data_IF_123881078815
#
_entry.id   IF_123881078815
#
_cell.length_a   1.000
_cell.length_b   1.000
_cell.length_c   1.000
_cell.angle_alpha   90.00
_cell.angle_beta   90.00
_cell.angle_gamma   90.00
#
_symmetry.space_group_name_H-M   'P 1'
#
loop_
_entity.id
_entity.type
_entity.pdbx_description
1 polymer ?
#
# COMPACT_ATOMS: atom_id res chain seq x y z
N UNK A 1 -21.17 4.81 4.32
CA UNK A 1 -19.77 4.84 5.62
C UNK A 1 -19.49 3.65 5.96
N UNK A 2 -20.26 2.77 7.08
CA UNK A 2 -19.63 1.55 6.83
C UNK A 2 -18.85 0.43 6.00
N UNK A 3 -19.72 0.72 4.97
CA UNK A 3 -19.86 -0.14 3.95
C UNK A 3 -18.35 0.19 2.90
N UNK A 4 -18.29 1.21 3.14
CA UNK A 4 -16.63 2.08 2.27
C UNK A 4 -15.64 1.40 3.81
N UNK A 5 -15.79 1.83 4.57
CA UNK A 5 -14.54 1.17 5.34
C UNK A 5 -14.61 -0.30 5.64
N UNK A 6 -15.39 -1.01 5.44
CA UNK A 6 -15.46 -2.71 5.08
C UNK A 6 -14.71 -3.18 4.02
N UNK A 7 -15.03 -2.77 2.87
CA UNK A 7 -14.36 -2.29 1.40
C UNK A 7 -13.00 -2.54 1.55
N UNK A 8 -12.72 -1.21 2.04
CA UNK A 8 -11.38 -0.47 2.28
C UNK A 8 -10.32 -1.52 2.89
N UNK A 9 -11.35 -2.32 4.34
CA UNK A 9 -9.86 -3.29 5.01
C UNK A 9 -10.34 -4.46 3.99
N UNK A 10 -11.13 -5.33 3.48
CA UNK A 10 -10.96 -6.23 2.55
C UNK A 10 -9.75 -6.06 2.07
N UNK A 11 -9.96 -4.92 0.91
CA UNK A 11 -8.73 -4.77 -0.46
C UNK A 11 -7.29 -4.44 0.67
N UNK A 12 -7.38 -3.66 1.74
CA UNK A 12 -5.85 -3.82 2.36
C UNK A 12 -5.31 -5.10 2.86
N UNK A 13 -6.66 -5.75 3.29
CA UNK A 13 -6.08 -7.39 3.71
C UNK A 13 -5.67 -8.04 3.03
N UNK A 14 -6.39 -8.04 1.63
CA UNK A 14 -6.22 -8.80 0.36
C UNK A 14 -4.85 -8.53 -0.11
N UNK A 15 -4.49 -7.11 -0.41
CA UNK A 15 -3.26 -6.64 -1.12
C UNK A 15 -1.75 -7.13 -0.02
N UNK A 16 -2.28 -7.04 1.69
CA UNK A 16 -1.07 -7.46 2.06
C UNK A 16 -0.71 -8.95 1.89
N UNK A 17 -2.25 -8.94 1.83
CA UNK A 17 -2.10 -10.83 2.03
C UNK A 17 -1.03 -11.50 0.96
N UNK A 18 -0.92 -10.75 -0.50
CA UNK A 18 -0.35 -11.16 -1.62
C UNK A 18 1.22 -11.40 -1.30
N UNK A 19 2.31 -10.70 -0.78
CA UNK A 19 3.12 -10.51 -0.92
C UNK A 19 3.69 -12.23 -0.15
N UNK A 20 3.36 -12.67 0.65
CA UNK A 20 3.06 -14.15 1.92
C UNK A 20 3.04 -15.12 0.93
N UNK A 21 1.81 -15.18 -0.23
CA UNK A 21 1.76 -16.26 -1.04
C UNK A 21 2.45 -16.31 -2.07
N UNK A 22 3.29 -14.92 -2.68
CA UNK A 22 4.03 -14.60 -3.56
C UNK A 22 5.52 -14.69 -3.50
N UNK A 23 5.49 -15.50 -2.17
CA UNK A 23 7.27 -15.21 -1.97
C UNK A 23 8.19 -16.09 -2.36
N UNK A 24 7.88 -17.29 -3.40
CA UNK A 24 8.68 -17.91 -4.15
C UNK A 24 8.13 -17.00 -5.54
N UNK A 25 8.11 -15.98 -5.90
CA UNK A 25 7.58 -15.55 -7.62
C UNK A 25 9.09 -15.18 -7.39
N UNK A 26 9.87 -15.39 -8.43
CA UNK A 26 10.99 -14.69 -8.88
C UNK A 26 10.53 -13.01 -8.85
N UNK A 27 11.93 -12.89 -9.18
CA UNK A 27 11.91 -10.86 -9.57
C UNK A 27 11.80 -10.49 -10.95
N UNK A 28 11.92 -11.57 -12.17
CA UNK A 28 12.12 -12.05 -13.62
C UNK A 28 10.51 -11.57 -13.51
N UNK A 29 9.52 -12.67 -13.23
CA UNK A 29 8.62 -12.61 -13.53
C UNK A 29 7.58 -11.54 -12.70
N UNK A 30 8.04 -11.52 -11.82
CA UNK A 30 7.16 -9.84 -10.90
C UNK A 30 7.39 -8.69 -12.12
N UNK A 31 8.29 -8.55 -12.59
CA UNK A 31 8.85 -7.62 -13.70
C UNK A 31 7.85 -7.36 -14.65
N UNK A 32 7.70 -8.67 -15.58
CA UNK A 32 7.20 -8.96 -16.53
C UNK A 32 5.86 -8.63 -16.62
N UNK A 33 4.84 -9.50 -15.35
CA UNK A 33 3.75 -9.08 -14.99
C UNK A 33 3.54 -7.65 -15.17
N UNK A 34 4.55 -6.89 -14.01
CA UNK A 34 4.31 -5.58 -13.59
C UNK A 34 4.47 -4.38 -15.15
N UNK A 35 5.29 -4.81 -15.88
CA UNK A 35 5.40 -4.13 -17.29
C UNK A 35 4.71 -3.97 -17.80
N UNK A 36 3.76 -5.22 -18.47
CA UNK A 36 2.74 -5.87 -19.01
C UNK A 36 1.38 -5.03 -18.40
N UNK A 37 1.11 -5.22 -17.74
CA UNK A 37 -0.04 -4.99 -17.10
C UNK A 37 -0.23 -2.98 -17.01
N UNK A 38 1.30 -2.49 -16.57
CA UNK A 38 1.56 -1.08 -17.03
C UNK A 38 1.37 -0.38 -18.49
N UNK A 39 1.86 -1.62 -19.44
CA UNK A 39 1.69 -0.81 -20.13
C UNK A 39 0.31 -1.18 -21.00
N UNK A 40 -0.71 -1.96 -20.23
CA UNK A 40 -2.23 -1.87 -20.83
C UNK A 40 -2.83 -1.01 -20.19
N UNK A 41 -2.61 -0.67 -18.41
CA UNK A 41 -2.86 0.78 -18.25
C UNK A 41 -2.51 2.05 -19.02
N UNK A 42 -1.30 2.57 -19.50
CA UNK A 42 -0.66 3.59 -20.24
C UNK A 42 -1.73 3.65 -21.45
N UNK A 43 -1.84 2.46 -22.16
CA UNK A 43 -2.55 2.37 -23.38
C UNK A 43 -3.86 2.94 -23.14
N UNK A 44 -4.51 2.04 -22.39
CA UNK A 44 -5.80 2.17 -22.24
C UNK A 44 -6.42 3.58 -21.73
N UNK A 45 -5.46 4.10 -20.87
CA UNK A 45 -5.15 5.61 -20.53
C UNK A 45 -5.46 6.54 -21.16
N UNK A 46 -4.58 6.55 -22.25
CA UNK A 46 -4.24 7.52 -23.72
C UNK A 46 -5.78 7.14 -24.57
N UNK A 47 -5.85 5.92 -24.84
CA UNK A 47 -6.93 5.62 -25.68
C UNK A 47 -8.54 5.85 -24.96
N UNK A 48 -9.12 6.06 -23.45
CA UNK A 48 -10.07 6.26 -23.22
C UNK A 48 -10.96 5.00 -23.26
N UNK A 49 -10.24 3.68 -23.08
CA UNK A 49 -10.89 3.04 -23.23
C UNK A 49 -11.45 2.80 -21.83
N UNK A 50 -13.26 2.79 -22.00
CA UNK A 50 -14.19 2.35 -21.15
C UNK A 50 -14.29 1.03 -20.32
N UNK A 51 -12.95 0.22 -20.59
CA UNK A 51 -13.42 -0.79 -19.69
C UNK A 51 -13.36 -1.83 -18.65
N UNK A 52 -14.77 -1.31 -17.64
CA UNK A 52 -15.30 -1.66 -16.74
C UNK A 52 -15.45 -2.84 -16.30
N UNK A 53 -15.53 -3.86 -15.35
CA UNK A 53 -14.41 -4.00 -14.53
C UNK A 53 -13.40 -4.40 -14.98
N UNK A 54 -13.10 -5.07 -16.31
CA UNK A 54 -11.48 -5.67 -16.55
C UNK A 54 -10.15 -4.42 -16.06
N UNK A 55 -10.52 -3.30 -16.52
CA UNK A 55 -9.11 -2.04 -15.82
C UNK A 55 -9.09 -2.53 -14.01
N UNK A 56 -9.91 -2.81 -13.20
CA UNK A 56 -9.40 -3.07 -12.16
C UNK A 56 -8.51 -4.12 -11.87
N UNK A 57 -8.58 -5.01 -12.84
CA UNK A 57 -7.47 -6.19 -12.80
C UNK A 57 -6.92 -6.39 -13.20
N UNK A 58 -6.34 -5.24 -14.26
CA UNK A 58 -5.22 -4.69 -14.78
C UNK A 58 -4.26 -3.86 -13.87
N UNK A 59 -5.07 -3.07 -13.29
CA UNK A 59 -4.74 -2.07 -11.96
C UNK A 59 -4.15 -3.08 -10.97
N UNK A 60 -4.57 -3.76 -10.48
CA UNK A 60 -4.24 -4.96 -9.61
C UNK A 60 -3.29 -5.59 -10.30
N UNK A 61 -3.01 -6.10 -11.43
CA UNK A 61 -2.25 -6.63 -11.78
C UNK A 61 -0.56 -5.99 -12.06
N UNK A 62 -1.09 -4.77 -11.96
CA UNK A 62 0.47 -4.21 -12.07
C UNK A 62 0.43 -3.54 -10.17
N UNK A 63 -0.21 -3.31 -9.66
CA UNK A 63 -0.05 -2.85 -8.03
C UNK A 63 0.58 -3.86 -7.41
N UNK A 64 0.06 -5.02 -7.50
CA UNK A 64 0.53 -6.38 -6.27
C UNK A 64 1.98 -6.44 -7.14
N UNK A 65 2.53 -6.87 -8.13
CA UNK A 65 3.69 -7.68 -8.63
C UNK A 65 4.59 -6.18 -8.26
N UNK A 66 4.21 -4.95 -8.69
CA UNK A 66 5.01 -3.51 -8.27
C UNK A 66 5.00 -3.24 -7.20
N UNK A 67 4.20 -3.77 -6.17
CA UNK A 67 4.45 -3.07 -4.68
C UNK A 67 5.71 -4.19 -4.36
N UNK A 68 5.43 -5.61 -4.58
CA UNK A 68 6.50 -6.62 -4.13
C UNK A 68 7.78 -6.20 -4.68
N UNK A 69 7.97 -5.95 -5.98
CA UNK A 69 9.03 -5.63 -6.58
C UNK A 69 10.00 -4.19 -5.66
N UNK A 70 8.74 -3.07 -5.22
CA UNK A 70 9.47 -2.04 -4.89
C UNK A 70 9.67 -2.33 -3.08
N UNK A 71 9.06 -3.20 -2.62
CA UNK A 71 9.21 -3.96 -1.14
C UNK A 71 10.38 -4.31 -1.40
N UNK A 72 10.96 -5.07 -2.39
CA UNK A 72 12.27 -5.70 -2.41
C UNK A 72 13.23 -5.07 -2.94
N UNK A 73 12.98 -4.24 -3.31
CA UNK A 73 13.93 -3.14 -3.76
C UNK A 73 14.68 -2.05 -2.58
N UNK A 74 13.64 -1.87 -2.12
CA UNK A 74 14.08 -0.90 -1.09
C UNK A 74 14.47 -1.93 0.51
N UNK A 75 15.67 -1.35 1.27
CA UNK A 75 16.79 -2.07 2.10
C UNK A 75 15.29 -2.16 3.22
N UNK A 76 15.72 -3.83 3.92
CA UNK A 76 14.67 -4.13 5.00
C UNK A 76 14.93 -3.12 6.27
N UNK A 77 15.63 -2.36 6.23
CA UNK A 77 16.04 -1.16 7.32
C UNK A 77 14.59 -0.63 7.45
N UNK A 78 14.17 -0.10 9.22
CA UNK A 78 13.29 1.11 9.19
C UNK A 78 13.49 2.32 8.52
N UNK A 79 15.02 3.11 8.73
CA UNK A 79 15.10 4.39 8.31
C UNK A 79 15.02 4.59 6.40
N UNK A 80 15.63 3.54 5.69
CA UNK A 80 15.42 4.22 4.37
C UNK A 80 13.74 3.71 3.97
N UNK A 81 13.07 2.74 4.52
CA UNK A 81 11.59 2.63 4.03
C UNK A 81 11.01 3.80 4.93
N UNK A 82 11.16 4.31 6.19
CA UNK A 82 9.97 5.28 6.50
C UNK A 82 10.67 6.72 5.77
N UNK A 83 11.79 7.05 5.53
CA UNK A 83 12.04 8.08 4.82
C UNK A 83 11.68 8.22 3.08
N UNK A 84 11.10 6.72 2.42
CA UNK A 84 10.67 6.38 1.22
C UNK A 84 9.24 7.18 1.55
N UNK A 85 8.28 6.28 2.52
CA UNK A 85 7.24 6.67 2.98
C UNK A 85 6.79 8.31 2.98
N UNK A 86 7.50 8.82 3.84
CA UNK A 86 8.00 10.45 3.85
C UNK A 86 7.56 11.23 3.03
N UNK A 87 8.70 10.76 2.12
CA UNK A 87 8.68 11.65 0.50
C UNK A 87 7.24 11.39 -0.11
N UNK A 88 6.84 10.30 -0.23
CA UNK A 88 5.43 9.70 -0.79
C UNK A 88 4.48 10.44 -0.65
N UNK A 89 4.34 10.53 1.04
CA UNK A 89 3.24 11.25 1.35
C UNK A 89 3.17 12.82 1.66
N UNK A 90 4.34 13.82 1.20
CA UNK A 90 4.51 15.04 1.12
C UNK A 90 4.01 15.05 -0.12
N UNK A 91 4.30 14.08 -1.84
CA UNK A 91 4.59 13.96 -2.76
C UNK A 91 2.50 13.85 -3.07
N UNK A 92 1.80 13.09 -2.10
CA UNK A 92 0.93 12.79 -2.54
C UNK A 92 0.13 14.44 -1.66
N UNK A 93 0.21 14.91 -0.25
CA UNK A 93 -0.51 15.73 -0.17
C UNK A 93 -0.34 16.88 -1.07
N UNK A 94 1.49 17.19 -1.81
CA UNK A 94 1.08 17.94 -2.77
C UNK A 94 0.48 17.87 -4.31
N UNK A 95 0.17 16.50 -4.78
CA UNK A 95 -0.91 16.29 -5.87
C UNK A 95 -2.17 16.37 -5.40
N UNK A 96 -2.81 15.89 -4.29
CA UNK A 96 -3.91 16.52 -3.42
C UNK A 96 -4.21 18.28 -3.70
N UNK A 97 -3.54 18.82 -3.35
CA UNK A 97 -3.47 20.24 -3.04
C UNK A 97 -3.54 20.90 -4.31
N UNK A 98 -2.56 20.00 -5.41
CA UNK A 98 -2.53 20.79 -6.84
C UNK A 98 -3.92 20.47 -7.78
N UNK A 99 -4.10 19.07 -7.41
CA UNK A 99 -5.38 18.95 -8.63
C UNK A 99 -6.68 18.92 -7.95
N UNK A 100 -6.66 18.98 -6.46
CA UNK A 100 -8.13 19.84 -5.71
C UNK A 100 -8.83 21.03 -6.25
N UNK A 101 -9.40 20.75 -7.59
CA UNK A 101 -10.07 22.37 -7.64
C UNK A 101 -11.25 22.51 -6.78
N UNK A 102 -11.99 23.89 -6.67
CA UNK A 102 -12.63 24.39 -6.58
C UNK A 102 -14.12 23.53 -6.54
N UNK A 103 -15.17 23.46 -5.42
CA UNK A 103 -15.80 22.28 -5.75
C UNK A 103 -17.02 22.35 -6.61
N UNK A 104 -16.81 21.34 -7.39
CA UNK A 104 -18.56 21.25 -8.48
C UNK A 104 -19.67 22.20 -7.90
N UNK A 105 -20.11 23.06 -8.71
CA UNK A 105 -21.57 23.61 -8.18
C UNK A 105 -22.37 22.33 -8.65
N UNK A 106 -23.31 21.74 -7.33
CA UNK A 106 -24.04 20.64 -7.26
C UNK A 106 -23.65 18.91 -8.07
N UNK A 107 -24.07 18.27 -7.26
CA UNK A 107 -24.20 17.18 -7.77
C UNK A 107 -24.83 16.48 -8.50
N UNK A 108 -24.35 16.64 -10.23
CA UNK A 108 -24.84 16.15 -11.09
C UNK A 108 -24.87 14.83 -11.02
N UNK A 109 -26.23 14.10 -11.35
CA UNK A 109 -26.25 12.62 -10.68
C UNK A 109 -25.91 11.65 -11.78
N UNK A 110 -24.56 12.32 -12.65
CA UNK A 110 -24.24 11.45 -13.43
C UNK A 110 -23.38 11.76 -13.23
N UNK A 111 -21.82 11.51 -12.23
CA UNK A 111 -20.48 11.20 -12.68
C UNK A 111 -20.06 9.91 -13.53
N UNK A 112 -20.44 10.02 -14.76
CA UNK A 112 -20.03 9.45 -16.36
C UNK A 112 -18.65 8.52 -15.39
N UNK A 113 -18.17 7.43 -15.81
CA UNK A 113 -17.26 6.98 -15.51
C UNK A 113 -16.12 7.69 -16.00
N UNK A 114 -15.23 8.45 -15.61
CA UNK A 114 -14.05 9.36 -16.36
C UNK A 114 -12.73 7.89 -17.33
N UNK A 115 -13.13 7.97 -18.30
CA UNK A 115 -12.45 6.78 -19.16
C UNK A 115 -11.01 6.46 -19.09
N UNK A 116 -10.91 7.77 -19.08
CA UNK A 116 -9.11 8.00 -18.30
C UNK A 116 -8.82 7.40 -16.94
N UNK A 117 -9.73 7.74 -16.36
CA UNK A 117 -9.28 7.52 -14.48
C UNK A 117 -9.45 6.18 -14.31
N UNK A 118 -10.12 5.31 -15.04
CA UNK A 118 -10.41 3.92 -14.94
C UNK A 118 -9.09 3.16 -14.40
N UNK A 119 -7.84 3.50 -15.23
CA UNK A 119 -6.95 2.97 -15.45
C UNK A 119 -5.84 3.35 -14.52
N UNK A 120 -6.35 4.20 -13.96
CA UNK A 120 -5.64 4.72 -12.38
C UNK A 120 -5.85 4.68 -11.28
N UNK A 121 -7.27 4.42 -11.18
CA UNK A 121 -7.90 3.79 -9.54
C UNK A 121 -8.71 2.07 -9.57
N UNK A 122 -8.49 1.20 -8.62
CA UNK A 122 -9.38 0.50 -8.26
C UNK A 122 -10.67 0.86 -8.04
N UNK A 123 -11.62 0.74 -8.43
CA UNK A 123 -13.30 0.81 -8.34
C UNK A 123 -14.21 -0.39 -8.20
N UNK A 124 -14.90 -0.16 -6.89
CA UNK A 124 -15.85 -0.77 -6.29
C UNK A 124 -16.88 0.41 -5.99
N UNK A 125 -18.21 -0.29 -7.40
CA UNK A 125 -19.35 0.10 -6.91
C UNK A 125 -20.38 0.12 -5.76
N UNK A 126 -21.09 0.92 -5.12
CA UNK A 126 -21.08 0.52 -3.87
C UNK A 126 -23.18 1.22 -3.75
N UNK A 127 -24.21 1.03 -3.00
CA UNK A 127 -25.16 1.08 -3.50
C UNK A 127 -25.75 2.57 -2.89
N UNK A 128 -24.26 3.64 -2.31
CA UNK A 128 -24.20 4.97 -1.89
C UNK A 128 -23.47 5.58 -3.25
N UNK A 129 -22.42 5.25 -4.02
CA UNK A 129 -21.97 5.74 -4.95
C UNK A 129 -20.36 4.63 -4.87
N UNK A 130 -19.37 4.75 -4.85
CA UNK A 130 -17.97 4.13 -5.34
C UNK A 130 -16.87 4.46 -4.23
N UNK A 131 -16.06 3.55 -4.30
CA UNK A 131 -15.25 3.05 -3.46
C UNK A 131 -13.97 3.35 -4.30
N UNK A 132 -12.99 4.29 -4.26
CA UNK A 132 -11.79 4.51 -5.18
C UNK A 132 -10.59 4.36 -4.46
N UNK A 133 -9.79 3.56 -5.35
CA UNK A 133 -8.49 3.52 -4.45
C UNK A 133 -7.35 3.78 -5.16
N UNK A 134 -5.96 4.57 -5.78
CA UNK A 134 -5.31 4.59 -6.35
C UNK A 134 -4.28 3.30 -6.54
N UNK A 135 -4.11 3.09 -7.75
CA UNK A 135 -2.74 2.31 -8.12
C UNK A 135 -1.64 2.36 -6.87
N UNK A 136 -1.58 3.48 -7.17
CA UNK A 136 -0.12 3.72 -5.84
C UNK A 136 -0.40 3.10 -4.40
N UNK A 137 -1.87 3.69 -4.25
CA UNK A 137 -1.57 3.35 -2.75
C UNK A 137 -1.71 1.61 -2.63
N UNK A 138 -2.54 0.88 -3.46
CA UNK A 138 -2.25 -0.71 -3.77
C UNK A 138 -1.06 -0.99 -3.67
N UNK A 139 -0.41 -0.48 -4.11
CA UNK A 139 0.91 -1.04 -4.31
C UNK A 139 1.75 -0.91 -3.13
N UNK A 140 1.80 0.70 -2.55
CA UNK A 140 2.29 0.33 -1.26
C UNK A 140 1.85 -0.19 -0.02
N UNK A 141 0.42 -0.58 0.14
CA UNK A 141 -0.12 -1.51 0.68
C UNK A 141 0.73 -2.97 0.37
N UNK A 142 1.15 -3.51 -0.49
CA UNK A 142 1.43 -4.55 -1.23
C UNK A 142 3.47 -4.24 -1.07
N UNK A 143 4.12 -3.44 -1.20
CA UNK A 143 5.21 -3.01 -0.56
C UNK A 143 5.52 -2.84 1.25
N UNK A 144 4.68 -2.52 1.64
CA UNK A 144 4.67 -2.51 3.39
C UNK A 144 4.42 -3.81 3.99
N UNK A 145 3.55 -4.76 3.32
CA UNK A 145 3.54 -6.40 3.61
C UNK A 145 5.07 -6.60 3.70
N UNK A 146 5.32 -6.17 2.11
CA UNK A 146 6.85 -7.17 1.64
C UNK A 146 7.80 -6.66 2.47
N UNK A 147 7.98 -5.77 2.89
CA UNK A 147 8.81 -5.01 3.79
C UNK A 147 8.95 -5.74 5.27
N UNK A 148 7.86 -6.30 5.73
CA UNK A 148 7.47 -6.36 6.73
C UNK A 148 7.90 -8.15 6.46
N UNK A 149 7.25 -8.69 5.96
CA UNK A 149 7.93 -10.35 5.39
C UNK A 149 9.34 -10.40 5.40
N UNK A 150 9.83 -9.68 4.88
CA UNK A 150 11.60 -9.77 4.59
C UNK A 150 12.20 -9.02 6.36
N UNK A 151 11.48 -8.89 7.18
CA UNK A 151 12.46 -8.54 7.93
C UNK A 151 11.94 -9.50 9.19
N UNK A 152 11.19 -10.73 8.79
CA UNK A 152 10.66 -11.75 9.54
C UNK A 152 9.76 -11.44 10.45
N UNK A 153 8.62 -10.46 10.20
CA UNK A 153 7.71 -10.15 11.20
C UNK A 153 6.62 -10.71 10.74
N UNK A 154 5.78 -11.28 11.87
CA UNK A 154 4.26 -11.92 11.24
C UNK A 154 3.43 -11.19 11.28
N UNK A 155 2.78 -12.29 9.62
CA UNK A 155 1.78 -12.06 9.07
C UNK A 155 0.89 -10.79 9.06
N UNK A 156 0.35 -10.95 10.54
CA UNK A 156 -0.66 -9.79 11.10
C UNK A 156 -0.43 -8.68 11.71
N UNK A 157 0.86 -8.59 11.44
CA UNK A 157 1.81 -7.26 11.36
C UNK A 157 1.58 -6.45 10.06
N UNK A 158 2.07 -7.03 9.19
CA UNK A 158 2.21 -7.00 7.60
C UNK A 158 0.70 -6.41 6.82
N UNK A 159 -0.21 -7.15 7.69
CA UNK A 159 -2.11 -6.60 7.13
C UNK A 159 -2.06 -5.85 8.12
N UNK A 160 -1.88 -5.47 9.27
CA UNK A 160 -2.54 -4.30 10.35
C UNK A 160 -1.74 -2.87 9.47
N UNK A 161 -0.42 -2.88 9.04
CA UNK A 161 -0.53 -1.35 8.18
C UNK A 161 -1.50 -0.97 7.44
N UNK A 162 -1.44 -1.66 6.43
CA UNK A 162 -2.74 -1.04 5.61
C UNK A 162 -3.92 -0.88 6.17
N UNK A 163 -4.43 -1.78 6.92
CA UNK A 163 -5.78 -2.10 7.51
C UNK A 163 -5.76 -0.48 8.25
N UNK A 164 -4.95 -0.31 9.23
CA UNK A 164 -4.54 1.15 9.97
C UNK A 164 -4.68 2.27 9.26
N UNK A 165 -4.05 2.18 8.32
CA UNK A 165 -3.97 3.70 7.76
C UNK A 165 -4.82 3.44 6.47
N UNK A 166 -6.11 2.47 5.90
CA UNK A 166 -7.31 2.99 5.25
C UNK A 166 -7.97 3.00 6.25
N UNK A 167 -8.39 2.67 7.66
CA UNK A 167 -9.15 3.01 8.56
C UNK A 167 -9.39 4.25 8.93
N UNK A 168 -7.70 4.69 9.11
CA UNK A 168 -7.68 6.44 9.81
C UNK A 168 -7.90 7.29 8.54
N UNK A 169 -7.84 6.77 7.42
CA UNK A 169 -7.80 7.49 6.02
C UNK A 169 -9.76 7.94 5.94
N UNK A 170 -10.53 6.59 5.90
CA UNK A 170 -12.38 6.62 5.65
C UNK A 170 -12.63 7.47 7.05
N UNK A 171 -12.23 6.91 8.43
CA UNK A 171 -12.93 7.65 9.50
C UNK A 171 -12.76 9.33 9.48
N UNK A 172 -11.36 9.68 9.11
CA UNK A 172 -10.96 11.38 9.11
C UNK A 172 -11.77 12.14 8.15
N UNK A 173 -12.13 11.18 6.96
CA UNK A 173 -12.96 11.81 6.19
C UNK A 173 -14.30 12.49 6.29
N UNK A 174 -14.55 10.88 7.27
CA UNK A 174 -16.31 10.92 8.23
C UNK A 174 -16.21 12.11 8.95
N UNK A 175 -15.21 12.35 9.52
CA UNK A 175 -15.45 13.06 10.52
C UNK A 175 -15.12 14.75 9.87
N UNK A 176 -15.09 14.69 8.62
CA UNK A 176 -14.98 16.53 7.94
C UNK A 176 -16.21 17.00 7.59
N UNK A 177 -17.08 16.43 7.43
CA UNK A 177 -18.48 16.82 7.34
C UNK A 177 -18.90 17.44 5.93
N UNK A 178 -17.75 17.88 5.12
CA UNK A 178 -18.08 18.65 3.71
C UNK A 178 -16.54 19.72 3.68
N UNK A 179 -16.31 20.24 5.03
CA UNK A 179 -15.20 21.13 4.52
C UNK A 179 -13.53 20.75 3.81
N UNK A 180 -14.16 20.99 2.43
CA UNK A 180 -13.25 20.36 2.00
C UNK A 180 -11.93 21.70 1.50
N UNK A 181 -12.27 23.58 1.81
CA UNK A 181 -11.15 24.07 1.39
C UNK A 181 -10.27 24.58 2.33
N UNK A 182 -9.68 23.84 3.01
CA UNK A 182 -9.02 23.79 3.95
C UNK A 182 -7.48 22.90 3.89
N UNK A 183 -6.45 23.30 4.99
CA UNK A 183 -5.43 22.29 4.60
C UNK A 183 -5.32 21.13 5.23
N UNK A 184 -6.23 21.14 6.41
CA UNK A 184 -7.01 19.76 6.74
C UNK A 184 -7.73 18.88 5.79
N UNK A 185 -8.30 19.46 4.88
CA UNK A 185 -8.98 19.07 3.83
C UNK A 185 -8.18 18.19 2.97
N UNK A 186 -7.00 19.76 2.35
CA UNK A 186 -6.28 18.39 1.50
C UNK A 186 -5.40 17.40 2.37
N UNK A 187 -5.12 17.57 3.41
CA UNK A 187 -3.89 16.75 4.35
C UNK A 187 -4.87 15.20 4.44
N UNK A 188 -6.14 14.91 4.34
CA UNK A 188 -6.99 13.76 4.54
C UNK A 188 -7.92 13.53 3.61
N UNK A 189 -7.42 14.07 2.13
CA UNK A 189 -7.87 12.98 0.79
C UNK A 189 -6.54 12.61 0.25
N UNK A 190 -5.23 12.84 1.14
CA UNK A 190 -3.80 12.17 1.16
C UNK A 190 -4.17 11.03 1.26
N UNK A 191 -4.35 9.88 0.95
CA UNK A 191 -4.07 8.61 1.83
C UNK A 191 -2.97 8.03 2.18
N UNK A 192 -1.61 8.03 1.59
CA UNK A 192 -0.43 8.24 1.70
C UNK A 192 0.30 8.41 2.86
N UNK A 193 0.01 9.63 3.84
CA UNK A 193 0.20 10.05 5.11
C UNK A 193 -0.98 8.87 6.09
N UNK A 194 -1.56 8.41 5.96
CA UNK A 194 -2.50 7.90 6.63
C UNK A 194 -2.19 6.05 6.63
N UNK A 195 -1.54 5.51 5.57
CA UNK A 195 -0.35 4.31 5.39
C UNK A 195 0.71 4.27 5.73
N UNK A 196 1.29 5.74 5.84
CA UNK A 196 2.70 6.04 6.90
C UNK A 196 2.34 5.56 8.21
N UNK A 197 1.03 6.39 8.64
CA UNK A 197 1.06 6.32 9.84
C UNK A 197 1.08 4.99 10.47
N UNK A 198 -0.02 3.95 9.72
CA UNK A 198 -0.33 2.91 9.66
C UNK A 198 1.11 1.74 9.67
N UNK A 199 1.69 1.92 8.70
CA UNK A 199 3.24 1.63 9.07
C UNK A 199 3.62 1.76 10.30
N UNK A 200 3.40 3.09 10.67
CA UNK A 200 4.67 3.56 12.17
C UNK A 200 4.12 2.68 13.03
N UNK A 201 2.70 2.40 13.68
CA UNK A 201 1.95 1.84 14.39
C UNK A 201 2.63 -0.04 14.11
N UNK A 202 2.04 -0.42 13.15
CA UNK A 202 2.68 -1.16 13.10
C UNK A 202 4.31 -1.87 12.83
N UNK A 203 4.82 -0.78 12.71
CA UNK A 203 7.02 -1.43 13.42
C UNK A 203 6.76 -0.98 14.73
N UNK A 204 6.35 -0.33 15.61
CA UNK A 204 6.20 -0.14 17.17
C UNK A 204 5.40 -1.15 17.61
N UNK A 205 4.46 -1.80 17.09
CA UNK A 205 4.37 -2.93 17.82
C UNK A 205 5.13 -4.60 17.37
N UNK A 206 5.47 -4.73 15.98
CA UNK A 206 6.67 -5.39 16.09
C UNK A 206 7.99 -4.94 16.80
N UNK A 207 8.10 -4.20 17.33
CA UNK A 207 9.22 -4.09 17.77
C UNK A 207 8.88 -4.62 19.44
N UNK A 208 7.81 -4.21 19.72
CA UNK A 208 7.45 -4.69 21.40
C UNK A 208 7.26 -6.47 21.31
N UNK A 209 7.09 -6.66 20.24
CA UNK A 209 6.80 -8.54 20.07
C UNK A 209 8.37 -8.86 20.08
N UNK A 210 9.38 -8.08 19.89
CA UNK A 210 10.76 -8.75 19.79
C UNK A 210 10.67 -9.36 21.14
N UNK A 211 10.95 -10.15 21.16
CA UNK A 211 11.24 -11.50 22.48
C UNK A 211 12.50 -10.85 23.09
N UNK A 212 12.40 -10.51 24.61
CA UNK A 212 13.59 -10.34 24.78
C UNK A 212 14.45 -11.65 25.29
N UNK A 213 15.26 -12.16 25.21
CA UNK A 213 15.96 -13.56 25.22
C UNK A 213 15.68 -14.79 24.62
N UNK A 214 15.62 -15.07 23.35
CA UNK A 214 16.07 -16.04 22.13
C UNK A 214 17.62 -16.85 22.95
N UNK A 215 18.00 -18.28 22.63
CA UNK A 215 19.15 -18.05 23.10
C UNK A 215 20.36 -17.71 22.63
N UNK A 216 21.32 -17.01 23.23
CA UNK A 216 22.59 -16.82 22.30
C UNK A 216 23.00 -18.50 22.19
N UNK A 217 23.16 -19.15 21.36
CA UNK A 217 24.10 -20.29 20.89
C UNK A 217 25.51 -19.68 20.39
N UNK A 218 26.19 -19.98 22.26
CA UNK A 218 27.85 -19.85 22.21
C UNK A 218 27.97 -21.11 21.29
N UNK A 219 28.04 -20.30 20.30
CA UNK A 219 29.11 -21.58 19.46
C UNK A 219 30.41 -22.10 20.63
N UNK A 220 30.20 -23.56 20.49
CA UNK A 220 31.34 -24.31 21.35
C UNK A 220 32.82 -23.54 20.41
N UNK A 221 33.48 -22.76 21.72
CA UNK A 221 35.38 -22.35 20.84
C UNK A 221 35.78 -23.44 20.30
N UNK A 222 35.72 -24.28 19.18
CA UNK A 222 36.76 -25.30 18.86
C UNK A 222 38.34 -24.81 18.85
N UNK A 223 38.56 -24.55 20.06
CA UNK A 223 40.12 -24.25 20.32
C UNK A 223 40.59 -24.39 21.59
N UNK A 224 40.07 -26.06 22.31
CA UNK A 224 40.70 -26.47 23.14
C UNK A 224 41.21 -28.09 22.35
N UNK A 225 41.83 -28.23 21.33
CA UNK A 225 43.09 -29.46 21.21
C UNK A 225 44.14 -29.08 21.60
N UNK A 226 44.83 -29.50 22.77
CA UNK A 226 46.27 -29.36 22.79
C UNK A 226 47.31 -30.89 22.55
N UNK A 227 47.77 -31.36 21.57
CA UNK A 227 48.39 -31.89 22.00
C UNK A 227 48.91 -32.56 20.60
N UNK A 228 49.89 -32.29 19.56
CA UNK A 228 50.52 -33.40 18.88
C UNK A 228 51.75 -34.75 19.61
N UNK A 229 51.22 -35.76 18.25
CA UNK A 229 52.80 -36.52 18.48
C UNK A 229 52.31 -38.13 19.11
N UNK A 230 51.68 -39.01 18.61
CA UNK A 230 53.28 -39.43 17.83
C UNK A 230 52.73 -40.78 16.54
#
# INVERSE_FOLDING_TARGET
MLLRVFVGLIIATGCASIPWLAWRVGRGALVTMATLALLVMVIGAIVGAALYPASDLIVLAFALPGGILLGRALPARFRPFFVFLVALSVLDVVQVALTSGPPPGQPSASSGLNPHLIWVNFRIGLPAGHFNIGFVDLLLIAAMSEHFRRRDRRFWIAVLAGVIGIALAELSAAARGGRQNSVLGTLTQALIPFLTVGWLVADFLARRQSIPGGPRERRPSFSDEPGAKR
#
